data_IF_794990055757
#
_entry.id   IF_794990055757
#
_cell.length_a   1.000
_cell.length_b   1.000
_cell.length_c   1.000
_cell.angle_alpha   90.00
_cell.angle_beta   90.00
_cell.angle_gamma   90.00
#
_symmetry.space_group_name_H-M   'P 1'
#
loop_
_entity.id
_entity.type
_entity.pdbx_description
1 polymer ?
#
# COMPACT_ATOMS: atom_id res chain seq x y z
N UNK A 1 31.16 -5.64 0.40
CA UNK A 1 30.77 -4.71 0.70
C UNK A 1 31.60 -3.37 1.06
N UNK A 2 31.53 -2.06 1.36
CA UNK A 2 32.49 -1.09 1.83
C UNK A 2 31.62 -0.65 3.05
N UNK A 3 32.72 -0.16 3.86
CA UNK A 3 32.45 0.09 5.28
C UNK A 3 31.58 1.40 5.52
N UNK A 4 31.81 2.49 4.41
CA UNK A 4 30.86 3.34 4.21
C UNK A 4 29.55 3.36 4.01
N UNK A 5 29.35 2.27 3.05
CA UNK A 5 27.49 2.19 2.83
C UNK A 5 27.01 1.87 3.98
N UNK A 6 27.41 0.76 4.36
CA UNK A 6 26.77 0.22 5.85
C UNK A 6 26.63 1.30 7.36
N UNK A 7 27.54 2.09 7.72
CA UNK A 7 27.69 2.89 8.29
C UNK A 7 26.31 4.13 7.72
N UNK A 8 26.64 4.39 6.45
CA UNK A 8 25.34 5.07 6.17
C UNK A 8 24.23 4.88 5.93
N UNK A 9 24.16 3.55 6.08
CA UNK A 9 22.52 2.64 6.28
C UNK A 9 22.24 2.85 7.29
N UNK A 10 22.97 1.93 8.23
CA UNK A 10 22.55 2.66 10.05
C UNK A 10 22.20 3.59 10.45
N UNK A 11 22.80 4.87 9.66
CA UNK A 11 22.78 6.40 10.18
C UNK A 11 21.08 6.81 9.75
N UNK A 12 20.83 6.09 7.87
CA UNK A 12 19.72 6.16 7.80
C UNK A 12 18.50 5.50 8.55
N UNK A 13 18.88 4.43 8.90
CA UNK A 13 17.35 3.86 9.58
C UNK A 13 17.23 4.16 11.22
N UNK A 14 18.59 5.13 11.78
CA UNK A 14 18.30 5.59 12.63
C UNK A 14 17.54 7.06 13.06
N UNK A 15 17.82 7.60 11.85
CA UNK A 15 16.99 8.51 11.19
C UNK A 15 15.43 8.49 11.32
N UNK A 16 14.99 7.56 10.14
CA UNK A 16 13.94 6.88 10.06
C UNK A 16 13.23 6.64 11.80
N UNK A 17 13.76 6.12 12.26
CA UNK A 17 13.28 5.85 13.63
C UNK A 17 12.55 6.93 14.41
N UNK A 18 13.45 7.81 14.39
CA UNK A 18 13.77 9.02 15.01
C UNK A 18 12.34 9.83 14.34
N UNK A 19 12.47 10.13 13.27
CA UNK A 19 11.39 10.42 12.78
C UNK A 19 10.02 10.22 12.95
N UNK A 20 9.77 8.57 13.05
CA UNK A 20 8.70 7.75 13.58
C UNK A 20 8.45 8.22 14.62
N UNK A 21 9.23 8.43 15.42
CA UNK A 21 8.78 8.93 17.17
C UNK A 21 8.72 10.15 17.15
N UNK A 22 9.42 11.10 16.57
CA UNK A 22 8.97 12.54 16.85
C UNK A 22 7.47 12.87 16.55
N UNK A 23 6.94 12.28 15.19
CA UNK A 23 5.74 12.15 14.46
C UNK A 23 4.45 11.46 15.65
N UNK A 24 4.59 10.27 15.72
CA UNK A 24 4.13 9.60 16.04
C UNK A 24 3.91 9.10 17.49
N UNK A 25 4.78 9.48 18.99
CA UNK A 25 5.42 9.33 19.73
C UNK A 25 6.07 8.28 20.03
N UNK A 26 5.90 7.64 21.27
CA UNK A 26 7.22 6.99 21.78
C UNK A 26 6.25 5.44 21.97
N UNK A 27 4.69 5.50 21.82
CA UNK A 27 4.51 4.10 21.82
C UNK A 27 3.06 3.96 20.64
N UNK A 28 4.73 3.42 19.65
CA UNK A 28 4.36 3.07 18.22
C UNK A 28 4.08 1.46 18.02
N UNK A 29 3.14 1.10 17.59
CA UNK A 29 3.03 -0.29 16.69
C UNK A 29 2.81 0.23 15.57
N UNK A 30 3.34 -0.79 14.76
CA UNK A 30 3.72 -0.69 13.42
C UNK A 30 3.22 -1.88 12.63
N UNK A 31 1.72 -1.83 12.25
CA UNK A 31 1.17 -2.90 11.46
C UNK A 31 1.61 -2.77 9.66
N UNK A 32 2.42 -4.02 9.14
CA UNK A 32 3.16 -4.11 7.83
C UNK A 32 2.33 -5.01 7.55
N UNK A 33 2.80 -5.29 5.83
CA UNK A 33 1.26 -6.33 5.18
C UNK A 33 2.79 -7.10 5.00
N UNK A 34 2.05 -8.98 5.31
CA UNK A 34 3.02 -9.65 5.17
C UNK A 34 3.35 -10.12 3.62
N UNK A 35 2.91 -9.29 2.56
CA UNK A 35 3.18 -9.48 0.62
C UNK A 35 4.30 -9.82 0.94
N UNK A 36 4.82 -10.66 0.50
CA UNK A 36 6.22 -10.48 -0.56
C UNK A 36 5.53 -11.28 -1.65
N UNK A 37 6.09 -10.17 -2.98
CA UNK A 37 6.11 -10.78 -4.48
C UNK A 37 7.17 -11.70 -4.43
N UNK A 38 7.26 -12.21 -5.57
CA UNK A 38 7.77 -13.36 -6.27
C UNK A 38 9.21 -12.30 -7.11
N UNK A 39 9.97 -12.20 -7.27
CA UNK A 39 10.72 -11.57 -8.23
C UNK A 39 9.98 -11.51 -9.74
N UNK A 40 9.61 -10.35 -9.96
CA UNK A 40 8.27 -9.95 -11.10
C UNK A 40 9.37 -9.30 -11.70
N UNK A 41 9.10 -10.23 -13.62
CA UNK A 41 10.11 -9.19 -14.37
C UNK A 41 9.62 -7.55 -14.31
N UNK A 42 10.61 -6.95 -14.85
CA UNK A 42 10.82 -5.60 -14.54
C UNK A 42 10.05 -4.89 -13.46
N UNK A 43 9.96 -5.51 -12.04
CA UNK A 43 9.73 -4.68 -11.21
C UNK A 43 11.02 -4.86 -10.05
N UNK A 44 11.32 -3.91 -9.51
CA UNK A 44 12.29 -3.38 -8.02
C UNK A 44 12.04 -4.73 -7.16
N UNK A 45 12.51 -5.56 -6.93
CA UNK A 45 12.83 -6.96 -5.68
C UNK A 45 12.60 -5.61 -4.08
N UNK A 46 10.89 -6.01 -3.89
CA UNK A 46 10.47 -5.34 -2.53
C UNK A 46 11.20 -4.99 -2.14
N UNK A 47 12.52 -3.83 -0.93
CA UNK A 47 13.33 -4.26 0.15
C UNK A 47 12.74 -4.43 1.25
N UNK A 48 11.70 -5.14 1.68
CA UNK A 48 10.63 -4.92 3.16
C UNK A 48 11.68 -5.55 4.03
N UNK A 49 12.39 -6.90 4.08
CA UNK A 49 12.81 -7.52 4.86
C UNK A 49 13.91 -6.98 6.22
N UNK A 50 14.67 -6.36 5.04
CA UNK A 50 15.48 -5.59 5.93
C UNK A 50 15.19 -3.98 6.51
N UNK A 51 14.34 -3.75 5.77
CA UNK A 51 13.42 -2.35 6.92
C UNK A 51 12.79 -3.23 8.05
N UNK A 52 12.08 -3.83 7.72
CA UNK A 52 11.01 -4.65 8.67
C UNK A 52 11.99 -5.01 10.29
N UNK A 53 13.17 -5.75 9.84
CA UNK A 53 14.18 -5.67 10.72
C UNK A 53 14.71 -5.37 11.73
N UNK A 54 14.86 -3.98 10.95
CA UNK A 54 15.06 -2.85 11.77
C UNK A 54 14.44 -1.92 11.90
N UNK A 55 13.04 -1.86 11.71
CA UNK A 55 12.07 -1.56 12.36
C UNK A 55 11.44 -2.38 13.87
N UNK A 56 11.92 -3.77 13.67
CA UNK A 56 11.48 -4.26 15.08
C UNK A 56 12.23 -3.92 16.06
N UNK A 57 13.53 -3.81 16.20
CA UNK A 57 14.35 -2.76 17.26
C UNK A 57 14.09 -1.89 17.76
N UNK A 58 13.30 -1.02 17.41
CA UNK A 58 12.76 -0.27 18.25
C UNK A 58 11.24 0.19 18.67
N UNK A 59 10.09 -0.87 17.63
CA UNK A 59 8.77 -0.97 17.48
C UNK A 59 8.09 -1.95 17.76
N UNK A 60 6.89 -2.08 18.37
CA UNK A 60 5.94 -3.05 18.27
C UNK A 60 5.59 -3.46 16.93
N UNK A 61 5.67 -4.71 16.36
CA UNK A 61 5.39 -5.16 14.74
C UNK A 61 4.45 -5.65 14.69
N UNK A 62 3.31 -5.60 14.39
CA UNK A 62 2.60 -6.91 13.67
C UNK A 62 2.64 -7.13 12.32
N UNK A 63 2.50 -8.13 11.71
CA UNK A 63 2.56 -8.53 10.24
C UNK A 63 0.79 -8.60 10.08
N UNK A 64 0.02 -7.67 9.08
CA UNK A 64 -1.01 -8.07 8.72
C UNK A 64 -1.25 -8.91 6.99
N UNK A 65 -1.86 -10.22 7.18
CA UNK A 65 -2.25 -10.56 6.35
C UNK A 65 -3.09 -9.95 5.06
N UNK A 66 -2.10 -9.58 3.87
CA UNK A 66 -2.69 -9.05 2.85
C UNK A 66 -3.28 -9.61 2.11
N UNK A 67 -4.08 -10.79 1.72
CA UNK A 67 -4.39 -11.13 0.76
C UNK A 67 -5.87 -11.01 1.32
N UNK A 68 -6.35 -10.78 -0.11
CA UNK A 68 -7.30 -9.85 -0.72
C UNK A 68 -7.87 -8.34 0.00
N UNK A 69 -7.02 -7.94 0.47
CA UNK A 69 -7.27 -6.39 1.45
C UNK A 69 -7.79 -5.45 -0.09
N UNK A 70 -6.80 -5.65 -1.29
CA UNK A 70 -7.41 -5.04 -2.43
C UNK A 70 -8.67 -5.25 -2.50
N UNK A 71 -9.13 -5.87 -2.84
CA UNK A 71 -10.66 -6.73 -2.85
C UNK A 71 -11.78 -6.25 -2.15
N UNK A 72 -11.71 -5.69 -0.83
CA UNK A 72 -12.19 -5.55 -0.02
C UNK A 72 -12.51 -3.97 -0.14
N UNK A 73 -14.00 -3.21 0.30
CA UNK A 73 -14.08 -1.94 0.38
C UNK A 73 -13.88 -1.74 2.33
N UNK A 74 -13.66 -0.91 2.65
CA UNK A 74 -13.47 -0.56 4.19
C UNK A 74 -14.36 0.25 4.13
N UNK A 75 -15.51 0.83 3.45
CA UNK A 75 -16.58 1.51 3.54
C UNK A 75 -17.74 0.50 4.10
N UNK A 76 -18.26 -0.78 3.47
CA UNK A 76 -19.04 -1.61 3.17
C UNK A 76 -18.45 -2.81 3.49
N UNK A 77 -18.54 -3.52 4.93
CA UNK A 77 -18.70 -4.77 5.42
C UNK A 77 -18.90 -6.01 4.52
N UNK A 78 -17.37 -6.20 4.16
CA UNK A 78 -17.48 -7.46 3.54
C UNK A 78 -18.32 -7.16 1.95
N UNK A 79 -18.10 -6.24 0.99
CA UNK A 79 -18.41 -5.82 0.07
C UNK A 79 -17.41 -5.99 -0.77
N UNK A 80 -17.69 -7.25 -1.97
CA UNK A 80 -16.28 -7.06 -3.15
C UNK A 80 -16.38 -5.90 -3.83
N UNK A 81 -14.86 -5.42 -3.81
CA UNK A 81 -14.48 -4.40 -5.14
C UNK A 81 -15.02 -5.12 -6.42
N UNK A 82 -15.60 -4.23 -7.50
CA UNK A 82 -15.23 -4.35 -8.44
C UNK A 82 -13.83 -3.51 -9.23
N UNK A 83 -13.47 -4.66 -10.29
CA UNK A 83 -12.11 -3.73 -10.95
C UNK A 83 -12.54 -2.58 -11.76
N UNK A 84 -13.26 -1.81 -12.03
CA UNK A 84 -13.47 -0.96 -13.07
C UNK A 84 -14.85 -0.33 -12.29
N UNK A 85 -14.63 1.74 -12.28
CA UNK A 85 -15.73 2.44 -11.80
C UNK A 85 -16.69 2.94 -13.06
N UNK A 86 -17.53 2.59 -13.12
CA UNK A 86 -18.44 4.05 -14.19
C UNK A 86 -18.62 5.44 -13.86
N UNK A 87 -17.64 5.88 -15.13
CA UNK A 87 -17.71 7.07 -14.75
C UNK A 87 -18.21 7.87 -15.78
N UNK A 88 -18.34 9.09 -15.77
CA UNK A 88 -19.16 10.04 -16.92
C UNK A 88 -17.65 10.26 -17.91
N UNK A 89 -18.08 10.11 -19.13
CA UNK A 89 -16.96 10.34 -19.88
C UNK A 89 -16.38 11.56 -19.66
N UNK A 90 -14.99 11.58 -19.16
CA UNK A 90 -14.11 12.94 -19.29
C UNK A 90 -14.07 13.73 -20.56
N UNK A 91 -13.85 12.94 -21.26
CA UNK A 91 -13.85 13.78 -22.95
C UNK A 91 -15.55 14.00 -23.00
N UNK A 92 -15.72 15.47 -22.90
CA UNK A 92 -16.93 16.37 -23.11
C UNK A 92 -17.92 15.63 -24.90
N UNK A 93 -16.69 16.08 -26.01
CA UNK A 93 -17.32 15.47 -27.08
C UNK A 93 -17.72 13.81 -27.65
N UNK A 94 -17.37 13.18 -26.82
CA UNK A 94 -17.58 11.45 -26.57
C UNK A 94 -18.83 11.51 -25.48
N UNK A 95 -19.31 12.14 -25.14
CA UNK A 95 -20.18 11.87 -23.77
C UNK A 95 -21.81 12.16 -24.80
N UNK A 96 -21.78 12.17 -25.79
CA UNK A 96 -22.64 12.25 -26.84
C UNK A 96 -23.19 11.20 -27.29
N UNK A 97 -22.20 9.84 -27.34
CA UNK A 97 -22.32 8.85 -28.00
C UNK A 97 -21.76 7.65 -26.92
N UNK A 98 -21.10 8.01 -26.07
CA UNK A 98 -20.35 6.81 -24.91
C UNK A 98 -20.75 8.20 -23.60
N UNK A 99 -21.40 8.25 -22.74
CA UNK A 99 -22.10 8.98 -21.55
C UNK A 99 -21.19 8.40 -20.44
N UNK A 100 -21.17 7.03 -20.48
CA UNK A 100 -20.41 6.53 -18.97
C UNK A 100 -19.31 5.57 -19.83
N UNK A 101 -18.19 5.65 -19.31
CA UNK A 101 -16.92 4.58 -19.24
C UNK A 101 -16.44 4.23 -18.34
N UNK A 102 -15.84 2.90 -18.75
CA UNK A 102 -15.16 2.45 -17.73
C UNK A 102 -13.67 2.90 -17.38
N UNK A 103 -13.43 3.17 -15.91
CA UNK A 103 -12.25 3.76 -15.28
C UNK A 103 -11.82 2.76 -14.67
N UNK A 104 -10.32 2.79 -15.35
CA UNK A 104 -9.68 1.83 -15.18
C UNK A 104 -8.55 1.52 -14.13
N UNK A 105 -8.54 3.13 -13.95
CA UNK A 105 -7.39 3.23 -12.77
C UNK A 105 -8.39 3.47 -11.20
N UNK A 106 -9.88 3.41 -11.18
CA UNK A 106 -10.71 3.45 -10.34
C UNK A 106 -11.37 2.30 -9.75
N UNK A 107 -11.53 1.78 -8.47
CA UNK A 107 -11.97 0.68 -8.20
C UNK A 107 -13.38 1.26 -7.61
N UNK A 108 -14.75 0.23 -7.90
CA UNK A 108 -16.13 0.38 -7.33
C UNK A 108 -16.60 -0.37 -6.11
N UNK A 109 -17.04 -0.31 -5.75
CA UNK A 109 -18.22 -1.15 -4.56
C UNK A 109 -19.24 -1.87 -5.02
N UNK A 110 -19.59 -3.05 -4.99
CA UNK A 110 -20.59 -3.47 -5.58
C UNK A 110 -21.63 -3.51 -4.66
N UNK A 111 -22.23 -2.38 -5.02
CA UNK A 111 -23.50 -2.04 -4.52
C UNK A 111 -24.33 -3.72 -4.35
N UNK A 112 -24.34 -4.42 -3.44
CA UNK A 112 -25.86 -5.35 -3.20
C UNK A 112 -27.13 -4.60 -2.78
N UNK A 113 -27.87 -4.35 -4.24
CA UNK A 113 -29.44 -3.96 -3.37
C UNK A 113 -29.90 -4.59 -2.27
N UNK A 114 -29.82 -4.07 -1.49
CA UNK A 114 -30.83 -4.54 -0.15
C UNK A 114 -32.33 -4.14 -1.55
#
# INVERSE_FOLDING_TARGET
MKLSSFINQQQADKRLAKKLRERFGNVVILILGNWMAGNVKCHEPIRDVGMRIMLVKGFQEYLLDESRTSSLCPSYQNSELETFKKVQDPRSYQRKKYPIVDDHGLLSAKTNNI
#
